data_IF_746103250233
#
_entry.id   IF_746103250233
#
_cell.length_a   1.000
_cell.length_b   1.000
_cell.length_c   1.000
_cell.angle_alpha   90.00
_cell.angle_beta   90.00
_cell.angle_gamma   90.00
#
_symmetry.space_group_name_H-M   'P 1'
#
loop_
_entity.id
_entity.type
_entity.pdbx_description
1 polymer ?
#
# COMPACT_ATOMS: atom_id res chain seq x y z
N UNK A 1 -16.26 0.26 23.43
CA UNK A 1 -17.47 -0.53 23.05
C UNK A 1 -17.23 -0.36 21.68
N UNK A 2 -16.73 -1.64 20.90
CA UNK A 2 -16.82 -1.67 19.68
C UNK A 2 -17.78 -1.54 19.09
N UNK A 3 -18.45 -0.55 18.98
CA UNK A 3 -19.70 -0.64 17.57
C UNK A 3 -19.96 -1.05 16.32
N UNK A 4 -19.23 -2.10 16.25
CA UNK A 4 -18.75 -2.61 14.67
C UNK A 4 -20.02 -2.46 13.69
N UNK A 5 -20.31 -0.98 12.71
CA UNK A 5 -20.98 -0.96 12.12
C UNK A 5 -21.48 -1.92 11.29
N UNK A 6 -22.09 -3.24 11.30
CA UNK A 6 -22.47 -4.07 10.09
C UNK A 6 -22.83 -3.01 9.44
N UNK A 7 -23.34 -3.61 8.11
CA UNK A 7 -24.09 -3.10 6.72
C UNK A 7 -24.85 -2.06 7.05
N UNK A 8 -26.09 -2.22 8.26
CA UNK A 8 -27.12 -1.80 8.63
C UNK A 8 -26.95 0.02 9.50
N UNK A 9 -25.55 0.28 9.74
CA UNK A 9 -25.26 1.66 10.20
C UNK A 9 -25.40 2.59 9.10
N UNK A 10 -24.82 2.24 8.19
CA UNK A 10 -24.86 3.29 6.65
C UNK A 10 -25.85 2.67 5.89
N UNK A 11 -26.64 3.01 6.10
CA UNK A 11 -28.32 3.02 5.52
C UNK A 11 -28.89 2.69 3.87
N UNK A 12 -27.34 3.49 3.40
CA UNK A 12 -27.38 3.82 2.07
C UNK A 12 -26.50 2.48 1.45
N UNK A 13 -25.66 1.80 2.04
CA UNK A 13 -24.85 0.83 1.24
C UNK A 13 -25.16 -0.76 1.59
N UNK A 14 -26.23 -1.04 2.56
CA UNK A 14 -26.61 -2.17 2.18
C UNK A 14 -25.89 -3.40 2.05
N UNK A 15 -26.40 -3.88 0.70
CA UNK A 15 -25.77 -5.01 -0.34
C UNK A 15 -25.12 -5.00 -1.00
N UNK A 16 -23.92 -5.68 -1.77
CA UNK A 16 -23.37 -5.48 -3.49
C UNK A 16 -24.23 -5.01 -4.53
N UNK A 17 -25.56 -5.33 -4.11
CA UNK A 17 -26.81 -4.54 -5.68
C UNK A 17 -26.90 -3.29 -5.03
N UNK A 18 -26.62 -2.61 -4.08
CA UNK A 18 -27.27 -1.62 -3.79
C UNK A 18 -25.88 -0.43 -4.07
N UNK A 19 -24.55 -1.00 -3.89
CA UNK A 19 -23.46 -0.17 -4.11
C UNK A 19 -23.53 -0.02 -5.65
N UNK A 20 -23.88 -1.27 -6.37
CA UNK A 20 -23.98 -1.34 -7.90
C UNK A 20 -25.29 -0.18 -8.55
N UNK A 21 -26.26 0.04 -7.71
CA UNK A 21 -27.15 0.81 -7.99
C UNK A 21 -26.76 2.17 -8.00
N UNK A 22 -25.89 2.97 -6.81
CA UNK A 22 -25.22 4.01 -6.76
C UNK A 22 -24.07 4.63 -7.54
N UNK A 23 -23.49 3.20 -7.67
CA UNK A 23 -22.23 3.17 -8.47
C UNK A 23 -22.71 4.04 -10.12
N UNK A 24 -23.71 3.81 -10.61
CA UNK A 24 -23.85 4.05 -11.85
C UNK A 24 -24.06 5.59 -12.03
N UNK A 25 -25.06 6.07 -11.14
CA UNK A 25 -25.33 7.50 -11.27
C UNK A 25 -23.58 8.64 -10.57
N UNK A 26 -23.19 7.85 -9.90
CA UNK A 26 -21.74 8.52 -9.77
C UNK A 26 -20.79 8.37 -10.78
N UNK A 27 -20.49 7.17 -11.35
CA UNK A 27 -20.13 7.52 -12.59
C UNK A 27 -20.35 8.39 -13.81
N UNK A 28 -21.73 8.50 -13.63
CA UNK A 28 -21.86 9.67 -14.63
C UNK A 28 -21.63 11.40 -13.95
N UNK A 29 -21.38 11.42 -12.54
CA UNK A 29 -21.27 12.70 -12.14
C UNK A 29 -20.02 12.87 -12.16
N UNK A 30 -18.96 11.78 -12.41
CA UNK A 30 -17.25 11.78 -11.73
C UNK A 30 -16.83 10.73 -12.67
N UNK A 31 -16.51 11.07 -14.06
CA UNK A 31 -15.75 9.98 -15.25
C UNK A 31 -14.95 9.54 -14.33
N UNK A 32 -14.33 8.77 -14.61
CA UNK A 32 -13.11 7.89 -14.23
C UNK A 32 -12.23 8.25 -15.12
N UNK A 33 -10.82 8.72 -15.26
CA UNK A 33 -10.02 8.84 -16.58
C UNK A 33 -9.50 7.37 -16.76
N UNK A 34 -9.61 7.26 -18.37
CA UNK A 34 -10.24 5.97 -19.11
C UNK A 34 -10.89 4.48 -18.71
N UNK A 35 -12.26 4.82 -18.30
CA UNK A 35 -13.05 4.29 -18.34
C UNK A 35 -13.90 4.10 -19.55
N UNK A 36 -14.51 3.17 -20.15
CA UNK A 36 -15.45 2.78 -21.25
C UNK A 36 -16.70 3.13 -20.66
N UNK A 37 -17.31 4.12 -21.44
CA UNK A 37 -18.89 4.02 -20.93
C UNK A 37 -19.20 4.72 -19.52
N UNK A 38 -18.01 5.68 -18.96
CA UNK A 38 -18.16 6.33 -17.83
C UNK A 38 -18.37 5.36 -16.80
N UNK A 39 -17.98 3.93 -16.68
CA UNK A 39 -18.33 2.52 -16.24
C UNK A 39 -16.86 2.48 -15.45
N UNK A 40 -16.78 2.58 -13.89
CA UNK A 40 -16.17 2.41 -13.13
C UNK A 40 -15.45 0.80 -13.16
N UNK A 41 -15.95 0.10 -13.50
CA UNK A 41 -15.43 -1.64 -13.76
C UNK A 41 -15.03 -2.08 -15.24
N UNK A 42 -14.81 -0.84 -16.01
CA UNK A 42 -14.07 -1.15 -16.92
C UNK A 42 -12.71 -0.86 -17.14
N UNK A 43 -11.76 -1.79 -17.60
CA UNK A 43 -10.60 -1.82 -17.61
C UNK A 43 -10.09 -1.86 -19.01
N UNK A 44 -9.94 -0.43 -19.22
CA UNK A 44 -9.78 -0.13 -21.02
C UNK A 44 -8.60 0.78 -20.55
N UNK A 45 -7.47 0.97 -19.67
CA UNK A 45 -6.38 1.59 -19.59
C UNK A 45 -5.24 0.59 -20.06
N UNK A 46 -4.19 0.87 -21.13
CA UNK A 46 -3.36 0.32 -21.39
C UNK A 46 -2.15 -0.03 -20.07
N UNK A 47 -2.13 1.02 -19.44
CA UNK A 47 -1.63 1.11 -18.09
C UNK A 47 -1.93 -0.41 -17.09
N UNK A 48 -3.43 -0.49 -17.43
CA UNK A 48 -3.61 -1.84 -16.47
C UNK A 48 -3.43 -2.82 -16.97
N UNK A 49 -3.65 -3.15 -18.50
CA UNK A 49 -2.94 -4.32 -18.77
C UNK A 49 -1.46 -4.40 -18.71
N UNK A 50 -0.53 -3.74 -18.88
CA UNK A 50 0.79 -3.82 -18.66
C UNK A 50 0.55 -3.84 -17.29
N UNK A 51 0.12 -3.41 -15.93
CA UNK A 51 -0.06 -4.18 -14.61
C UNK A 51 -0.44 -5.63 -14.91
N UNK A 52 -1.58 -6.13 -15.22
CA UNK A 52 -1.82 -7.43 -15.20
C UNK A 52 -1.10 -8.21 -15.70
N UNK A 53 -0.10 -7.87 -16.61
CA UNK A 53 0.50 -8.59 -17.38
C UNK A 53 1.71 -8.94 -16.68
N UNK A 54 2.23 -7.62 -16.20
CA UNK A 54 3.44 -7.87 -15.10
C UNK A 54 2.93 -8.48 -13.90
N UNK A 55 1.93 -9.21 -13.66
CA UNK A 55 1.48 -9.40 -12.16
C UNK A 55 1.61 -10.92 -12.76
N UNK A 56 0.85 -11.23 -13.89
CA UNK A 56 0.70 -12.78 -14.70
C UNK A 56 1.99 -12.94 -14.62
N UNK A 57 3.15 -12.25 -15.46
CA UNK A 57 4.39 -12.33 -15.52
C UNK A 57 5.63 -13.09 -14.19
N UNK A 58 5.24 -12.28 -13.04
CA UNK A 58 5.86 -12.05 -11.95
C UNK A 58 5.67 -13.83 -10.87
N UNK A 59 5.13 -14.61 -11.54
CA UNK A 59 4.88 -15.57 -10.65
C UNK A 59 3.73 -16.09 -9.80
N UNK A 60 2.99 -17.22 -9.04
CA UNK A 60 1.97 -17.44 -8.40
C UNK A 60 1.65 -16.72 -6.72
N UNK A 61 3.09 -16.21 -6.70
CA UNK A 61 3.69 -15.80 -5.47
C UNK A 61 2.97 -14.22 -5.27
N UNK A 62 3.35 -13.77 -6.66
CA UNK A 62 3.05 -12.09 -6.71
C UNK A 62 1.76 -11.69 -6.36
N UNK A 63 0.95 -13.13 -7.29
CA UNK A 63 -0.45 -12.83 -7.47
C UNK A 63 -1.15 -12.71 -5.83
N UNK A 64 -1.06 -13.94 -5.16
CA UNK A 64 -1.18 -14.43 -4.04
C UNK A 64 -1.37 -13.16 -2.74
N UNK A 65 0.07 -12.66 -2.77
CA UNK A 65 0.55 -11.09 -1.90
C UNK A 65 -0.21 -10.37 -2.04
N UNK A 66 -0.34 -9.91 -3.79
CA UNK A 66 -0.99 -8.63 -4.66
C UNK A 66 -2.75 -8.84 -4.27
N UNK A 67 -3.47 -9.66 -4.17
CA UNK A 67 -4.63 -9.95 -4.25
C UNK A 67 -5.24 -9.38 -3.06
N UNK A 68 -4.40 -9.16 -2.11
CA UNK A 68 -5.20 -9.03 -0.54
C UNK A 68 -5.38 -7.21 -0.45
N UNK A 69 -4.24 -6.10 -0.85
CA UNK A 69 -4.29 -4.87 -1.15
C UNK A 69 -5.52 -4.43 -2.12
N UNK A 70 -4.91 -5.14 -3.09
CA UNK A 70 -5.64 -5.22 -4.31
C UNK A 70 -7.20 -4.93 -4.05
N UNK A 71 -7.88 -6.11 -3.86
CA UNK A 71 -9.34 -6.39 -3.25
C UNK A 71 -9.91 -5.20 -1.98
N UNK A 72 -8.97 -5.66 -1.32
CA UNK A 72 -8.98 -4.28 0.22
C UNK A 72 -9.75 -2.76 -0.73
N UNK A 73 -8.38 -2.46 -1.30
CA UNK A 73 -8.01 -0.74 -2.33
C UNK A 73 -9.00 -0.76 -3.20
N UNK A 74 -9.56 -1.61 -4.04
CA UNK A 74 -10.78 -1.45 -4.79
C UNK A 74 -11.88 -1.67 -4.55
N UNK A 75 -12.50 -2.32 -3.28
CA UNK A 75 -13.61 -2.37 -2.75
C UNK A 75 -14.00 -0.91 -1.79
N UNK A 76 -12.99 -0.16 -1.15
CA UNK A 76 -12.63 1.04 -0.52
C UNK A 76 -12.80 2.29 -1.52
N UNK A 77 -12.13 1.85 -2.73
CA UNK A 77 -12.29 2.91 -3.64
C UNK A 77 -13.82 3.23 -4.25
N UNK A 78 -13.97 2.18 -4.42
CA UNK A 78 -15.30 2.53 -5.21
C UNK A 78 -16.12 2.88 -3.86
N UNK A 79 -16.22 2.75 -2.53
CA UNK A 79 -17.35 3.09 -1.52
C UNK A 79 -16.59 4.63 -1.37
N UNK A 80 -15.50 5.28 -0.99
CA UNK A 80 -15.04 6.71 -1.88
C UNK A 80 -15.78 6.90 -2.62
N UNK A 81 -15.83 6.96 -3.71
CA UNK A 81 -16.61 7.52 -4.80
C UNK A 81 -18.19 7.63 -4.69
N UNK A 82 -18.42 6.90 -3.69
CA UNK A 82 -20.02 6.82 -3.97
C UNK A 82 -20.11 7.44 -2.17
N UNK A 83 -19.44 7.77 -1.48
CA UNK A 83 -19.74 8.76 -0.12
C UNK A 83 -19.24 10.10 -0.19
N UNK A 84 -18.00 10.21 -1.46
CA UNK A 84 -17.59 11.98 -1.48
C UNK A 84 -18.06 12.94 -1.29
N UNK A 85 -19.68 12.67 -1.89
CA UNK A 85 -20.01 13.81 -2.13
C UNK A 85 -21.44 13.83 -0.92
N UNK A 86 -21.43 13.04 0.42
CA UNK A 86 -22.60 12.65 1.04
C UNK A 86 -22.18 13.88 2.27
N UNK A 87 -23.54 13.53 3.53
CA UNK A 87 -23.29 14.55 4.16
C UNK A 87 -22.32 13.71 5.45
N UNK A 88 -21.64 12.25 5.17
CA UNK A 88 -21.08 11.83 6.41
C UNK A 88 -20.00 11.94 5.95
N UNK A 89 -19.55 12.41 5.46
CA UNK A 89 -17.81 12.44 4.64
C UNK A 89 -17.23 13.65 5.42
N UNK A 90 -16.06 12.91 6.37
CA UNK A 90 -15.78 14.13 7.41
C UNK A 90 -14.55 15.03 6.95
N UNK A 91 -14.55 15.04 6.23
CA UNK A 91 -13.69 16.39 5.52
C UNK A 91 -14.59 17.01 4.75
N UNK A 92 -14.72 18.80 4.84
CA UNK A 92 -15.06 19.07 3.75
C UNK A 92 -14.68 19.81 2.34
N UNK A 93 -14.68 19.23 1.59
CA UNK A 93 -14.04 19.70 0.34
C UNK A 93 -13.79 17.98 -0.56
N UNK A 94 -14.72 16.76 0.12
CA UNK A 94 -14.35 15.92 -0.79
C UNK A 94 -12.83 15.04 -0.72
N UNK A 95 -12.52 14.13 -1.80
CA UNK A 95 -11.20 13.64 -1.96
C UNK A 95 -10.15 14.80 -2.78
N UNK A 96 -9.60 15.40 -1.57
CA UNK A 96 -8.64 16.57 -1.73
C UNK A 96 -7.44 15.41 -2.83
N UNK A 97 -6.40 16.06 -3.26
CA UNK A 97 -5.38 15.78 -4.13
C UNK A 97 -3.88 15.23 -2.71
N UNK A 98 -3.96 16.04 -1.50
CA UNK A 98 -3.00 15.39 -0.70
C UNK A 98 -3.86 14.47 -0.25
N UNK A 99 -4.85 14.24 -0.07
CA UNK A 99 -5.59 12.66 0.57
C UNK A 99 -5.26 11.48 -0.38
N UNK A 100 -5.26 11.43 -1.60
CA UNK A 100 -4.79 10.64 -2.49
C UNK A 100 -3.06 10.45 -2.29
N UNK A 101 -2.54 11.45 -2.19
CA UNK A 101 -1.15 11.50 -2.18
C UNK A 101 -0.48 10.69 -1.16
N UNK A 102 -1.06 10.85 0.09
CA UNK A 102 -0.91 10.14 1.41
C UNK A 102 -1.75 9.00 1.67
N UNK A 103 -2.02 8.63 0.93
CA UNK A 103 -3.00 7.38 0.83
C UNK A 103 -4.13 7.46 1.89
N UNK A 104 -4.88 8.29 2.06
CA UNK A 104 -5.40 8.59 3.40
C UNK A 104 -7.22 7.91 3.15
N UNK A 105 -7.11 7.41 1.61
CA UNK A 105 -8.20 7.65 1.34
C UNK A 105 -9.42 6.28 1.97
N UNK A 106 -8.49 5.02 2.42
CA UNK A 106 -8.42 3.99 3.48
C UNK A 106 -9.17 4.12 4.57
N UNK A 107 -8.52 4.77 5.57
CA UNK A 107 -8.70 5.04 6.95
C UNK A 107 -10.04 5.87 6.88
N UNK A 108 -10.11 6.82 5.95
CA UNK A 108 -11.38 7.73 5.75
C UNK A 108 -12.74 7.45 5.84
N UNK A 109 -12.67 6.43 4.83
CA UNK A 109 -13.60 5.63 3.96
C UNK A 109 -14.12 4.25 5.52
N UNK A 110 -12.88 3.84 5.69
CA UNK A 110 -13.64 3.05 7.20
C UNK A 110 -13.79 3.59 8.39
N UNK A 111 -13.20 4.91 8.34
CA UNK A 111 -13.60 5.93 9.27
C UNK A 111 -15.73 6.29 9.22
N UNK A 112 -15.90 6.28 7.60
CA UNK A 112 -17.56 6.74 7.70
C UNK A 112 -18.04 5.00 7.35
N UNK A 113 -17.73 4.08 7.42
CA UNK A 113 -18.11 2.70 6.87
C UNK A 113 -18.43 2.33 8.64
N UNK A 114 -17.31 2.30 9.05
CA UNK A 114 -17.25 1.47 10.46
C UNK A 114 -16.64 2.32 11.69
N UNK A 115 -17.07 3.74 11.93
CA UNK A 115 -16.66 4.12 12.97
C UNK A 115 -15.04 4.33 13.22
N UNK A 116 -14.94 4.99 14.51
CA UNK A 116 -13.60 5.24 15.10
C UNK A 116 -13.45 3.87 15.07
N UNK A 117 -14.06 3.16 15.36
CA UNK A 117 -13.53 1.37 15.57
C UNK A 117 -12.92 0.92 14.76
N UNK A 118 -13.35 1.44 13.58
CA UNK A 118 -12.90 0.42 11.89
C UNK A 118 -11.81 1.50 11.63
N UNK A 119 -11.43 2.40 11.56
CA UNK A 119 -10.31 3.38 11.78
C UNK A 119 -9.17 2.81 12.50
N UNK A 120 -9.18 2.02 13.98
CA UNK A 120 -8.79 1.75 14.86
C UNK A 120 -7.96 0.19 14.28
N UNK A 121 -8.98 -0.47 13.64
CA UNK A 121 -8.77 -1.88 13.08
C UNK A 121 -8.11 -1.75 12.11
N UNK A 122 -8.31 -0.75 10.92
CA UNK A 122 -7.45 -0.27 9.65
C UNK A 122 -5.97 0.17 9.79
N UNK A 123 -5.37 1.01 11.41
CA UNK A 123 -4.79 1.15 11.86
C UNK A 123 -4.07 0.26 12.26
N UNK A 124 -4.17 -0.60 13.10
CA UNK A 124 -3.98 -2.26 13.89
C UNK A 124 -3.87 -3.04 12.76
N UNK A 125 -4.21 -3.17 11.86
CA UNK A 125 -4.12 -4.07 10.31
C UNK A 125 -2.57 -3.63 9.39
N UNK A 126 -2.95 -2.32 9.16
CA UNK A 126 -1.69 -1.57 8.61
C UNK A 126 -0.06 -2.09 9.51
N UNK A 127 -0.39 -1.78 10.93
CA UNK A 127 0.77 -1.95 11.73
C UNK A 127 1.25 -3.22 11.76
N UNK A 128 0.16 -3.81 12.05
CA UNK A 128 0.46 -5.36 12.24
C UNK A 128 1.02 -6.05 10.77
N UNK A 129 0.39 -5.80 9.67
CA UNK A 129 1.01 -5.92 8.92
C UNK A 129 2.54 -5.63 8.53
N UNK A 130 2.42 -4.14 8.81
CA UNK A 130 3.82 -4.05 9.10
C UNK A 130 5.27 -4.89 9.76
N UNK A 131 4.63 -5.35 11.22
CA UNK A 131 4.84 -5.92 12.07
C UNK A 131 5.43 -7.41 11.81
N UNK A 132 4.45 -7.96 11.01
CA UNK A 132 4.46 -9.25 10.32
C UNK A 132 5.64 -9.33 9.20
N UNK A 133 5.62 -8.69 7.73
CA UNK A 133 5.88 -8.64 6.86
C UNK A 133 7.42 -8.32 6.28
N UNK A 134 7.75 -8.69 5.67
CA UNK A 134 9.05 -8.68 4.54
C UNK A 134 10.31 -8.08 5.24
N UNK A 135 10.19 -6.83 5.79
CA UNK A 135 11.18 -5.63 6.02
C UNK A 135 12.17 -6.52 7.31
N UNK A 136 11.81 -8.18 8.30
CA UNK A 136 12.53 -8.84 9.12
C UNK A 136 13.34 -9.79 8.08
N UNK A 137 12.71 -10.00 6.88
CA UNK A 137 13.14 -11.22 6.02
C UNK A 137 14.77 -9.89 5.57
N UNK A 138 14.70 -9.07 5.04
CA UNK A 138 15.48 -8.62 3.93
C UNK A 138 16.21 -7.49 4.91
N UNK A 139 16.07 -7.05 6.55
CA UNK A 139 16.83 -6.84 7.35
C UNK A 139 17.71 -7.99 7.90
N UNK A 140 17.46 -9.32 7.76
CA UNK A 140 17.78 -10.52 8.41
C UNK A 140 18.99 -10.24 7.61
N UNK A 141 18.92 -10.45 6.06
CA UNK A 141 19.90 -10.97 4.65
C UNK A 141 20.82 -9.42 5.07
N UNK A 142 20.32 -8.51 5.07
CA UNK A 142 21.57 -7.59 5.06
C UNK A 142 22.73 -7.75 6.39
N UNK A 143 22.05 -8.17 7.53
CA UNK A 143 22.78 -8.56 8.52
C UNK A 143 23.60 -9.86 8.46
N UNK A 144 23.19 -10.98 7.55
CA UNK A 144 23.99 -12.21 6.59
C UNK A 144 24.87 -11.72 6.28
N UNK A 145 24.62 -10.85 5.26
CA UNK A 145 25.91 -10.16 4.26
C UNK A 145 27.20 -9.38 5.23
N UNK A 146 26.52 -8.88 6.02
CA UNK A 146 27.78 -7.93 6.64
C UNK A 146 28.26 -9.07 7.90
N UNK A 147 28.07 -9.69 8.18
CA UNK A 147 28.11 -10.88 9.35
C UNK A 147 29.32 -11.70 8.59
N UNK A 148 28.58 -12.54 7.48
CA UNK A 148 29.23 -13.69 6.89
C UNK A 148 30.12 -13.45 5.43
N UNK A 149 29.70 -12.09 4.87
CA UNK A 149 30.27 -12.16 3.74
C UNK A 149 31.24 -11.48 3.98
N UNK A 150 31.21 -10.43 4.97
CA UNK A 150 32.43 -9.04 5.33
C UNK A 150 33.32 -9.63 6.96
N UNK A 151 32.91 -9.53 7.48
CA UNK A 151 33.64 -9.88 8.72
C UNK A 151 34.20 -11.49 9.05
N UNK A 152 33.47 -12.49 8.54
CA UNK A 152 33.69 -13.51 8.82
C UNK A 152 35.08 -13.65 7.40
N UNK A 153 34.85 -13.37 6.41
CA UNK A 153 35.86 -13.55 5.30
C UNK A 153 36.74 -12.79 5.37
N UNK A 154 36.99 -11.26 5.73
CA UNK A 154 37.93 -10.27 5.90
C UNK A 154 38.63 -10.12 7.27
N UNK A 155 37.89 -9.91 7.83
CA UNK A 155 38.33 -9.45 9.31
C UNK A 155 39.14 -10.81 10.52
N UNK A 156 38.22 -11.94 10.86
CA UNK A 156 38.19 -12.82 11.77
C UNK A 156 37.63 -13.84 11.11
N UNK A 157 38.65 -14.51 10.15
CA UNK A 157 38.41 -16.13 9.47
C UNK A 157 37.97 -17.28 10.52
N UNK A 158 38.23 -17.02 12.04
CA UNK A 158 38.41 -17.57 12.97
C UNK A 158 36.67 -17.32 14.43
N UNK A 159 36.12 -16.65 14.14
CA UNK A 159 35.22 -15.89 14.45
C UNK A 159 34.14 -16.90 15.35
N UNK A 160 33.81 -16.54 16.60
CA UNK A 160 33.07 -17.65 17.43
C UNK A 160 31.75 -17.32 17.53
N UNK A 161 30.64 -18.27 17.80
CA UNK A 161 29.12 -18.10 17.08
C UNK A 161 28.77 -16.42 17.98
N UNK A 162 29.71 -16.34 19.57
CA UNK A 162 29.17 -15.17 20.03
C UNK A 162 29.74 -14.02 19.38
N UNK A 163 30.54 -14.18 18.79
CA UNK A 163 31.18 -13.09 18.56
C UNK A 163 30.20 -12.11 16.73
N UNK A 164 30.07 -13.22 16.08
CA UNK A 164 29.20 -13.54 15.33
C UNK A 164 27.87 -12.49 15.37
N UNK A 165 27.48 -13.62 16.78
CA UNK A 165 25.59 -12.76 16.88
C UNK A 165 25.92 -10.98 17.08
N UNK A 166 26.77 -10.48 18.04
CA UNK A 166 26.95 -9.42 18.12
C UNK A 166 27.42 -8.63 17.18
N UNK A 167 28.29 -8.92 15.95
CA UNK A 167 28.36 -7.86 14.95
C UNK A 167 26.98 -7.71 14.27
N UNK A 168 26.21 -9.18 13.95
CA UNK A 168 25.05 -9.07 13.42
C UNK A 168 24.27 -7.79 13.96
N UNK A 169 24.12 -7.94 15.27
CA UNK A 169 23.29 -7.11 16.16
C UNK A 169 24.09 -5.38 15.94
N UNK A 170 25.11 -5.27 15.41
CA UNK A 170 25.86 -3.60 15.40
C UNK A 170 25.59 -3.31 13.68
N UNK A 171 25.06 -4.56 12.91
CA UNK A 171 24.84 -4.77 11.68
C UNK A 171 23.40 -3.96 11.25
N UNK A 172 22.62 -4.76 12.05
CA UNK A 172 21.36 -4.49 12.53
C UNK A 172 21.18 -2.83 12.85
N UNK A 173 21.42 -2.79 13.91
CA UNK A 173 21.40 -1.33 14.76
C UNK A 173 21.79 0.02 13.75
N UNK A 174 23.05 -0.31 13.13
CA UNK A 174 23.38 0.51 11.92
C UNK A 174 22.47 0.89 10.56
N UNK A 175 21.89 -0.24 10.41
CA UNK A 175 21.12 -0.12 9.42
C UNK A 175 19.72 0.28 9.61
N UNK A 176 19.18 0.22 10.77
CA UNK A 176 17.69 0.61 11.38
C UNK A 176 18.28 2.19 11.43
N UNK A 177 19.67 3.12 11.54
CA UNK A 177 19.60 3.86 12.17
C UNK A 177 19.67 4.87 10.72
N UNK A 178 20.42 4.24 9.49
CA UNK A 178 20.57 4.84 8.39
C UNK A 178 19.24 4.56 7.91
N UNK A 179 17.91 3.53 7.79
CA UNK A 179 16.93 3.34 6.77
C UNK A 179 16.48 4.41 7.74
N UNK A 180 16.54 4.91 9.20
CA UNK A 180 14.95 5.77 9.96
C UNK A 180 15.81 7.61 9.26
N UNK A 181 16.92 7.43 9.37
CA UNK A 181 17.40 8.49 8.86
C UNK A 181 17.00 8.81 7.11
N UNK A 182 17.34 8.59 6.42
CA UNK A 182 17.19 8.23 5.04
C UNK A 182 15.68 8.55 4.96
N UNK A 183 14.34 7.69 5.75
CA UNK A 183 13.01 7.79 5.31
C UNK A 183 12.20 9.35 5.83
N UNK A 184 13.41 9.16 6.92
CA UNK A 184 13.01 11.15 7.30
C UNK A 184 13.59 11.83 6.35
N UNK A 185 14.96 12.38 6.09
CA UNK A 185 15.03 13.05 4.42
C UNK A 185 14.32 12.94 3.97
N UNK A 186 13.35 11.83 3.35
CA UNK A 186 12.36 11.76 2.29
C UNK A 186 11.23 12.75 2.55
N UNK A 187 11.07 12.18 3.78
CA UNK A 187 9.80 12.95 4.59
C UNK A 187 9.90 14.45 4.38
N UNK A 188 10.97 14.83 4.68
CA UNK A 188 11.34 16.43 4.88
C UNK A 188 11.49 16.71 3.39
N UNK A 189 11.71 16.31 2.61
CA UNK A 189 11.58 16.51 0.99
C UNK A 189 10.43 17.22 0.24
N UNK A 190 9.29 17.00 1.17
CA UNK A 190 8.44 16.76 0.51
C UNK A 190 7.14 16.07 -0.95
N UNK A 191 8.33 14.95 -0.72
CA UNK A 191 8.31 13.49 -1.89
C UNK A 191 6.86 13.11 -1.86
N UNK A 192 6.08 12.38 -2.29
CA UNK A 192 4.61 12.02 -2.61
C UNK A 192 5.23 10.19 -2.49
N UNK A 193 4.04 10.05 -1.83
CA UNK A 193 4.24 8.52 -1.67
C UNK A 193 3.97 7.99 -3.12
N UNK A 194 3.04 8.66 -3.66
CA UNK A 194 3.10 8.62 -5.62
C UNK A 194 4.47 8.51 -6.30
N UNK A 195 5.14 9.45 -5.78
CA UNK A 195 6.79 9.54 -6.49
C UNK A 195 7.62 8.59 -5.87
N UNK A 196 7.27 8.30 -4.83
CA UNK A 196 8.07 7.06 -4.30
C UNK A 196 8.12 5.81 -4.98
N UNK A 197 6.81 5.40 -4.94
CA UNK A 197 5.88 4.45 -5.61
C UNK A 197 7.00 4.10 -7.41
N UNK A 198 6.49 5.49 -8.04
CA UNK A 198 7.05 5.02 -8.80
C UNK A 198 8.76 5.26 -9.02
N UNK A 199 9.31 5.99 -8.59
CA UNK A 199 10.84 5.68 -8.17
C UNK A 199 11.15 4.37 -8.07
N UNK A 200 10.49 3.70 -7.27
CA UNK A 200 10.93 1.71 -6.58
C UNK A 200 10.59 1.15 -7.78
N UNK A 201 9.63 1.55 -8.84
CA UNK A 201 8.97 1.03 -9.77
C UNK A 201 10.48 1.13 -10.84
N UNK A 202 11.03 1.75 -11.10
CA UNK A 202 11.88 2.39 -12.56
C UNK A 202 12.99 1.38 -11.62
N UNK A 203 13.19 1.86 -10.45
CA UNK A 203 14.32 1.37 -9.95
C UNK A 203 14.70 -0.65 -9.82
N UNK A 204 13.35 -1.19 -9.59
CA UNK A 204 13.69 -2.22 -9.19
C UNK A 204 13.10 -3.21 -10.74
N UNK A 205 12.43 -2.04 -11.74
CA UNK A 205 11.86 -3.08 -12.87
C UNK A 205 12.94 -2.50 -14.27
N UNK A 206 14.45 -2.29 -13.62
CA UNK A 206 15.29 -2.47 -14.68
C UNK A 206 15.48 -3.62 -15.94
N UNK A 207 14.80 -4.13 -15.73
CA UNK A 207 14.32 -5.50 -16.66
C UNK A 207 13.39 -4.90 -17.53
N UNK A 208 12.83 -3.67 -17.74
CA UNK A 208 12.10 -3.45 -19.08
C UNK A 208 12.69 -2.45 -20.02
N UNK A 209 13.22 -3.37 -21.22
CA UNK A 209 13.26 -2.70 -22.77
C UNK A 209 12.37 -1.37 -22.67
N UNK A 210 13.13 0.05 -22.98
CA UNK A 210 12.00 1.23 -22.85
C UNK A 210 11.78 0.78 -24.53
N UNK A 211 10.39 0.55 -25.09
CA UNK A 211 9.70 0.79 -26.46
C UNK A 211 9.27 2.25 -26.13
N UNK A 212 9.62 3.19 -26.69
CA UNK A 212 9.37 4.30 -27.13
C UNK A 212 7.76 4.18 -27.76
N UNK A 213 6.68 5.40 -27.52
CA UNK A 213 5.66 5.15 -28.34
C UNK A 213 5.86 5.72 -29.60
#
# INVERSE_FOLDING_TARGET
MFKVMASSSVLILGSPEKLWDLLQPAAIASPAVGAKDSSYLTIHSGQDLLLTGFILVSGFGTFTWFSIPLGLCATMSLVCVVLQDTVYWPVSGGVTAYQINNSLILPLVAQVIMGTGGVVAIILMVRLYRAVDKNIAEVVAHASIATYDFYQSYINPKASDKQLRLISYIALAGFAIFSTFFATALNTSGVSMGWLLKFLGVRLGSAVLPIRP
#
